data_IF_202781436485
#
_entry.id   IF_202781436485
#
_cell.length_a   1.000
_cell.length_b   1.000
_cell.length_c   1.000
_cell.angle_alpha   90.00
_cell.angle_beta   90.00
_cell.angle_gamma   90.00
#
_symmetry.space_group_name_H-M   'P 1'
#
loop_
_entity.id
_entity.type
_entity.pdbx_description
1 polymer ?
#
# COMPACT_ATOMS: atom_id res chain seq x y z
N UNK A 1 11.07 -23.15 -9.53
CA UNK A 1 10.43 -21.67 -10.41
C UNK A 1 9.07 -21.01 -10.08
N UNK A 2 9.50 -19.94 -10.35
CA UNK A 2 7.60 -19.53 -9.74
C UNK A 2 6.97 -18.28 -10.83
N UNK A 3 5.94 -19.15 -11.66
CA UNK A 3 5.04 -18.76 -12.29
C UNK A 3 4.58 -17.24 -11.85
N UNK A 4 5.31 -16.46 -13.50
CA UNK A 4 4.16 -15.14 -13.32
C UNK A 4 3.07 -15.53 -13.68
N UNK A 5 1.73 -14.76 -12.42
CA UNK A 5 0.38 -14.77 -12.76
C UNK A 5 0.16 -13.65 -13.48
N UNK A 6 -0.79 -13.54 -14.72
CA UNK A 6 -1.82 -12.16 -15.41
C UNK A 6 -2.91 -12.74 -15.31
N UNK A 7 -3.75 -11.73 -14.36
CA UNK A 7 -5.12 -12.13 -14.69
C UNK A 7 -6.02 -10.80 -15.68
N UNK A 8 -6.72 -11.20 -16.94
CA UNK A 8 -6.84 -10.02 -17.61
C UNK A 8 -8.38 -9.57 -18.31
N UNK A 9 -8.52 -8.77 -17.60
CA UNK A 9 -10.71 -8.47 -17.58
C UNK A 9 -10.90 -8.08 -16.28
N UNK A 10 -11.94 -7.21 -16.63
CA UNK A 10 -12.91 -6.62 -15.23
C UNK A 10 -13.46 -7.15 -14.81
N UNK A 11 -13.63 -8.43 -15.19
CA UNK A 11 -15.02 -9.26 -14.41
C UNK A 11 -14.05 -9.82 -13.20
N UNK A 12 -13.02 -10.21 -12.87
CA UNK A 12 -12.26 -10.79 -11.83
C UNK A 12 -12.52 -10.21 -10.54
N UNK A 13 -12.74 -8.57 -10.68
CA UNK A 13 -12.86 -7.93 -9.03
C UNK A 13 -13.94 -7.25 -9.28
N UNK A 14 -14.98 -7.72 -10.55
CA UNK A 14 -16.37 -7.52 -9.94
C UNK A 14 -17.04 -8.48 -10.08
N UNK A 15 -17.39 -9.37 -10.98
CA UNK A 15 -18.21 -10.66 -10.74
C UNK A 15 -17.47 -11.62 -9.90
N UNK A 16 -18.35 -12.49 -8.42
CA UNK A 16 -18.43 -13.41 -7.55
C UNK A 16 -17.09 -14.36 -7.93
N UNK A 17 -18.16 -14.94 -8.86
CA UNK A 17 -17.68 -16.40 -9.90
C UNK A 17 -16.23 -16.35 -10.49
N UNK A 18 -16.08 -15.23 -11.13
CA UNK A 18 -14.62 -14.42 -11.38
C UNK A 18 -13.57 -15.18 -10.08
N UNK A 19 -14.18 -13.59 -9.27
CA UNK A 19 -12.74 -13.61 -7.72
C UNK A 19 -13.22 -14.73 -7.64
N UNK A 20 -13.62 -15.93 -7.00
CA UNK A 20 -13.39 -17.42 -6.74
C UNK A 20 -12.40 -17.87 -8.10
N UNK A 21 -12.70 -17.80 -9.10
CA UNK A 21 -11.50 -18.50 -9.75
C UNK A 21 -10.12 -17.80 -9.79
N UNK A 22 -10.12 -16.69 -10.03
CA UNK A 22 -9.03 -16.08 -9.25
C UNK A 22 -8.37 -16.45 -7.96
N UNK A 23 -8.87 -16.33 -6.85
CA UNK A 23 -8.59 -16.70 -5.86
C UNK A 23 -8.08 -18.23 -6.13
N UNK A 24 -8.65 -19.43 -6.43
CA UNK A 24 -8.30 -20.70 -6.55
C UNK A 24 -6.65 -21.00 -7.73
N UNK A 25 -7.05 -19.75 -8.93
CA UNK A 25 -5.50 -19.93 -9.75
C UNK A 25 -4.19 -19.27 -8.82
N UNK A 26 -4.38 -18.29 -8.52
CA UNK A 26 -3.57 -17.61 -7.28
C UNK A 26 -3.24 -18.23 -6.04
N UNK A 27 -4.07 -19.22 -5.16
CA UNK A 27 -3.85 -20.73 -4.35
C UNK A 27 -3.02 -21.68 -4.84
N UNK A 28 -3.34 -22.36 -6.01
CA UNK A 28 -3.03 -23.20 -6.50
C UNK A 28 -1.17 -23.11 -7.34
N UNK A 29 -1.34 -21.82 -7.75
CA UNK A 29 -0.09 -21.74 -8.72
C UNK A 29 1.08 -20.96 -8.18
N UNK A 30 0.89 -20.42 -7.27
CA UNK A 30 1.60 -19.61 -6.04
C UNK A 30 2.55 -20.31 -5.56
N UNK A 31 2.87 -21.69 -5.29
CA UNK A 31 4.04 -22.31 -4.98
C UNK A 31 4.19 -21.88 -3.80
N UNK A 32 5.60 -21.70 -3.35
CA UNK A 32 6.25 -21.22 -2.18
C UNK A 32 6.54 -19.50 -1.67
N UNK A 33 6.13 -18.99 -0.42
CA UNK A 33 6.23 -17.45 -0.68
C UNK A 33 7.74 -17.68 -0.06
N UNK A 34 8.38 -16.98 -1.28
CA UNK A 34 9.76 -16.67 -0.94
C UNK A 34 9.82 -14.58 -1.02
N UNK A 35 10.83 -14.49 -0.31
CA UNK A 35 11.20 -12.90 -0.35
C UNK A 35 11.76 -12.18 -1.22
N UNK A 36 12.56 -13.10 -1.89
CA UNK A 36 13.47 -12.85 -2.86
C UNK A 36 13.04 -13.95 -4.64
N UNK A 37 13.27 -12.63 -6.00
CA UNK A 37 12.99 -14.06 -6.79
C UNK A 37 14.44 -13.79 -7.73
N UNK A 38 15.16 -14.43 -8.32
CA UNK A 38 16.49 -14.49 -9.49
C UNK A 38 15.52 -14.15 -10.87
N UNK A 39 16.21 -13.42 -11.63
CA UNK A 39 15.47 -13.32 -12.62
C UNK A 39 15.75 -14.11 -13.68
N UNK A 40 16.70 -14.86 -13.87
CA UNK A 40 16.88 -16.09 -14.52
C UNK A 40 15.79 -17.22 -13.70
N UNK A 41 14.95 -17.15 -12.87
CA UNK A 41 14.13 -18.16 -12.39
C UNK A 41 12.12 -17.32 -13.27
N UNK A 42 12.47 -16.39 -13.75
CA UNK A 42 11.56 -15.91 -14.48
C UNK A 42 10.94 -16.25 -15.82
N UNK A 43 10.96 -17.71 -15.95
CA UNK A 43 10.90 -18.59 -17.12
C UNK A 43 9.81 -18.60 -17.56
N UNK A 44 8.11 -18.64 -17.05
CA UNK A 44 7.10 -19.20 -17.88
C UNK A 44 5.92 -18.05 -17.08
N UNK A 45 4.92 -17.48 -17.87
CA UNK A 45 3.80 -16.75 -17.46
C UNK A 45 2.61 -17.40 -17.75
N UNK A 46 1.75 -17.54 -16.65
CA UNK A 46 0.00 -17.89 -17.20
C UNK A 46 -0.55 -17.00 -16.98
N UNK A 47 -0.98 -16.66 -18.29
CA UNK A 47 -2.18 -16.41 -18.90
C UNK A 47 -3.71 -16.10 -18.10
N UNK A 48 -4.54 -15.70 -17.27
CA UNK A 48 -5.92 -16.22 -17.44
C UNK A 48 -6.39 -14.68 -18.05
N UNK A 49 -7.57 -15.22 -19.16
CA UNK A 49 -8.24 -13.89 -19.50
C UNK A 49 -9.62 -14.46 -19.15
N UNK A 50 -10.89 -13.50 -18.89
CA UNK A 50 -11.92 -13.63 -18.84
C UNK A 50 -12.71 -13.44 -19.88
N UNK A 51 -13.57 -14.10 -20.79
CA UNK A 51 -14.26 -13.76 -21.31
C UNK A 51 -15.59 -12.91 -21.47
N UNK A 52 -16.37 -12.29 -22.09
CA UNK A 52 -17.33 -11.60 -22.30
C UNK A 52 -18.39 -12.11 -20.92
N UNK A 53 -19.24 -11.36 -20.18
CA UNK A 53 -19.83 -11.76 -19.38
C UNK A 53 -21.05 -12.33 -20.50
N UNK A 54 -21.94 -13.01 -20.04
CA UNK A 54 -23.64 -13.33 -21.18
C UNK A 54 -24.52 -12.16 -21.21
N UNK A 55 -25.53 -12.05 -21.59
CA UNK A 55 -26.09 -10.79 -21.48
C UNK A 55 -26.88 -11.37 -20.35
N UNK A 56 -27.30 -12.22 -19.83
CA UNK A 56 -28.06 -13.12 -18.08
C UNK A 56 -27.01 -12.22 -17.15
N UNK A 57 -25.77 -12.02 -17.30
CA UNK A 57 -24.64 -11.92 -16.11
C UNK A 57 -24.29 -12.97 -15.92
N UNK A 58 -24.24 -14.33 -16.08
CA UNK A 58 -23.36 -15.73 -16.50
C UNK A 58 -22.30 -15.19 -16.90
N UNK A 59 -21.08 -15.75 -16.00
CA UNK A 59 -20.04 -15.98 -16.14
C UNK A 59 -19.74 -16.95 -17.42
N UNK A 60 -18.92 -16.04 -18.48
CA UNK A 60 -18.01 -16.79 -19.47
C UNK A 60 -17.41 -17.55 -19.66
N UNK A 61 -16.59 -18.04 -21.10
CA UNK A 61 -15.58 -18.59 -21.02
C UNK A 61 -14.04 -17.54 -20.45
N UNK A 62 -13.38 -19.31 -19.89
CA UNK A 62 -11.90 -18.52 -18.63
C UNK A 62 -11.40 -19.02 -19.88
N UNK A 63 -10.55 -18.30 -20.20
CA UNK A 63 -9.15 -18.82 -20.94
C UNK A 63 -8.11 -19.02 -20.34
N UNK A 64 -7.17 -20.17 -20.48
CA UNK A 64 -5.95 -20.17 -19.38
C UNK A 64 -4.71 -20.67 -20.87
N UNK A 65 -3.79 -20.01 -20.60
CA UNK A 65 -2.78 -20.07 -21.59
C UNK A 65 -1.17 -19.80 -20.82
N UNK A 66 -0.11 -20.58 -21.21
CA UNK A 66 0.88 -20.74 -20.66
C UNK A 66 2.02 -20.16 -22.05
N UNK A 67 2.84 -19.36 -21.47
CA UNK A 67 3.65 -18.58 -22.00
C UNK A 67 5.41 -18.67 -21.51
N UNK A 68 6.37 -18.88 -22.39
CA UNK A 68 7.60 -18.98 -22.16
C UNK A 68 8.17 -17.67 -21.85
N UNK A 69 9.06 -17.01 -21.43
CA UNK A 69 9.60 -15.64 -21.31
C UNK A 69 10.79 -15.58 -21.95
N UNK A 70 10.67 -14.90 -23.26
CA UNK A 70 11.99 -14.56 -23.85
C UNK A 70 12.49 -13.36 -23.73
N UNK A 71 13.73 -13.29 -22.56
CA UNK A 71 14.23 -11.68 -22.87
C UNK A 71 15.37 -11.10 -23.47
N UNK A 72 14.70 -10.40 -23.95
CA UNK A 72 16.24 -9.63 -25.53
C UNK A 72 16.51 -8.65 -25.12
N UNK A 73 17.79 -8.67 -25.59
CA UNK A 73 18.57 -7.02 -25.58
C UNK A 73 17.40 -5.92 -26.12
N UNK A 74 17.00 -4.51 -25.32
CA UNK A 74 16.72 -3.96 -25.52
C UNK A 74 17.43 -2.49 -25.90
N UNK A 75 18.58 -2.32 -25.15
CA UNK A 75 19.61 -1.23 -24.99
C UNK A 75 19.24 -0.31 -24.14
N UNK A 76 18.53 -0.88 -23.26
CA UNK A 76 18.27 -0.15 -21.81
C UNK A 76 18.76 -0.99 -20.65
N UNK A 77 18.20 -0.60 -19.43
CA UNK A 77 18.18 -1.60 -17.87
C UNK A 77 17.19 -2.62 -18.16
N UNK A 78 16.38 -2.40 -18.85
CA UNK A 78 15.06 -3.42 -18.71
C UNK A 78 14.78 -4.08 -19.87
N UNK A 79 15.04 -5.19 -20.05
CA UNK A 79 15.23 -6.30 -21.35
C UNK A 79 13.85 -6.11 -22.14
N UNK A 80 13.68 -6.36 -23.32
CA UNK A 80 12.35 -6.61 -24.51
C UNK A 80 12.09 -7.88 -23.89
N UNK A 81 11.05 -8.30 -23.29
CA UNK A 81 9.74 -9.58 -22.78
C UNK A 81 9.57 -9.35 -24.18
N UNK A 82 9.80 -11.14 -24.65
CA UNK A 82 8.80 -11.62 -25.60
C UNK A 82 7.99 -13.08 -25.49
N UNK A 83 7.31 -13.32 -26.07
CA UNK A 83 6.39 -14.62 -25.43
C UNK A 83 6.30 -15.36 -26.31
N UNK A 84 6.46 -16.92 -25.85
CA UNK A 84 6.18 -18.03 -26.36
C UNK A 84 5.14 -18.87 -26.32
N UNK A 85 4.26 -19.51 -26.92
CA UNK A 85 3.30 -20.13 -26.35
C UNK A 85 3.72 -21.34 -26.45
N UNK A 86 4.06 -21.98 -24.81
CA UNK A 86 4.49 -23.55 -24.28
C UNK A 86 3.42 -24.40 -24.33
N UNK A 87 2.24 -23.67 -23.71
CA UNK A 87 0.92 -24.71 -23.43
C UNK A 87 1.16 -25.32 -22.28
N UNK A 88 -0.23 -25.82 -20.99
CA UNK A 88 -1.05 -26.06 -22.23
C UNK A 88 -1.90 -24.45 -22.30
N UNK A 89 -2.74 -24.84 -23.36
CA UNK A 89 -3.99 -23.76 -24.08
C UNK A 89 -5.25 -24.53 -23.78
N UNK A 90 -6.19 -23.79 -22.43
CA UNK A 90 -7.51 -24.88 -22.23
C UNK A 90 -8.24 -23.54 -21.93
N UNK A 91 -9.45 -23.77 -22.25
CA UNK A 91 -10.46 -22.85 -22.34
C UNK A 91 -11.51 -23.56 -20.95
N UNK A 92 -12.00 -22.94 -20.04
CA UNK A 92 -12.64 -23.36 -19.19
C UNK A 92 -14.24 -22.53 -19.57
N UNK A 93 -15.08 -23.32 -18.60
CA UNK A 93 -16.97 -23.03 -18.78
C UNK A 93 -17.06 -23.07 -17.56
N UNK A 94 -17.45 -21.94 -16.58
CA UNK A 94 -17.82 -21.48 -15.78
C UNK A 94 -19.47 -22.71 -15.22
N UNK A 95 -19.43 -23.82 -14.90
CA UNK A 95 -20.92 -23.67 -14.36
C UNK A 95 -22.12 -23.84 -13.12
N UNK A 96 -21.32 -24.69 -12.37
CA UNK A 96 -21.91 -24.90 -11.22
C UNK A 96 -20.80 -24.18 -9.95
N UNK A 97 -21.31 -23.25 -9.15
CA UNK A 97 -20.71 -22.59 -8.19
C UNK A 97 -21.12 -22.99 -6.65
N UNK A 98 -20.12 -22.57 -5.68
CA UNK A 98 -20.46 -23.03 -4.13
C UNK A 98 -19.54 -22.23 -3.63
N UNK A 99 -20.32 -21.17 -3.02
CA UNK A 99 -20.49 -20.60 -2.32
C UNK A 99 -19.59 -20.48 -0.83
N UNK A 100 -18.49 -20.27 -0.16
CA UNK A 100 -18.10 -20.69 0.60
C UNK A 100 -19.52 -19.58 2.10
N UNK A 101 -19.74 -20.39 2.87
CA UNK A 101 -20.23 -19.80 4.44
C UNK A 101 -19.18 -18.81 4.76
N UNK A 102 -19.96 -17.28 4.91
CA UNK A 102 -19.39 -16.46 5.32
C UNK A 102 -18.54 -16.74 6.82
N UNK A 103 -19.15 -17.20 7.93
CA UNK A 103 -18.63 -17.46 8.80
C UNK A 103 -17.37 -18.32 9.05
N UNK A 104 -17.24 -19.51 7.68
CA UNK A 104 -15.85 -20.37 7.33
C UNK A 104 -14.65 -19.51 6.16
N UNK A 105 -15.82 -18.51 5.72
CA UNK A 105 -14.62 -17.40 4.88
C UNK A 105 -13.79 -16.56 5.88
N UNK A 106 -14.55 -15.86 7.08
CA UNK A 106 -13.70 -15.01 7.84
C UNK A 106 -12.87 -15.44 8.89
N UNK A 107 -13.20 -17.75 9.22
CA UNK A 107 -12.10 -17.98 10.05
C UNK A 107 -10.71 -18.69 8.86
N UNK A 108 -11.20 -18.72 7.63
CA UNK A 108 -9.97 -19.10 6.53
C UNK A 108 -9.00 -17.86 6.77
N UNK A 109 -9.54 -16.54 6.63
CA UNK A 109 -9.16 -15.20 6.01
C UNK A 109 -8.34 -15.03 7.22
N UNK A 110 -8.29 -15.29 8.24
CA UNK A 110 -7.87 -14.53 9.52
C UNK A 110 -6.57 -14.47 9.49
N UNK A 111 -5.60 -13.68 9.67
CA UNK A 111 -4.16 -13.60 9.32
C UNK A 111 -3.68 -13.61 10.90
N UNK A 112 -2.44 -14.15 11.36
CA UNK A 112 -1.90 -14.83 12.28
C UNK A 112 -1.15 -13.76 13.34
N UNK A 113 -1.69 -13.20 14.16
CA UNK A 113 -1.10 -11.90 15.27
C UNK A 113 0.27 -12.72 15.14
N UNK A 114 0.85 -13.04 15.54
CA UNK A 114 2.65 -13.03 15.49
C UNK A 114 3.73 -13.05 14.03
N UNK A 115 2.71 -13.46 13.41
CA UNK A 115 3.99 -14.34 12.16
C UNK A 115 3.93 -13.46 10.75
N UNK A 116 3.02 -12.31 10.95
CA UNK A 116 2.89 -11.15 9.46
C UNK A 116 3.25 -9.85 10.22
N UNK A 117 3.91 -9.14 9.49
CA UNK A 117 4.16 -7.44 9.77
C UNK A 117 3.37 -6.66 9.88
N UNK A 118 1.74 -7.09 10.54
CA UNK A 118 0.87 -7.12 11.69
C UNK A 118 1.79 -6.71 13.03
N UNK A 119 2.59 -6.04 12.75
CA UNK A 119 3.55 -4.79 14.20
C UNK A 119 2.94 -4.82 15.48
N UNK A 120 3.53 -5.58 16.20
CA UNK A 120 3.38 -4.72 17.77
C UNK A 120 2.92 -3.14 17.68
N UNK A 121 1.36 -3.21 18.40
CA UNK A 121 1.17 -2.32 18.08
C UNK A 121 1.52 -1.37 18.24
N UNK A 122 1.52 -0.22 17.02
CA UNK A 122 2.56 0.90 16.79
C UNK A 122 1.59 1.89 17.84
N UNK A 123 3.14 1.81 19.06
CA UNK A 123 2.59 2.70 19.73
C UNK A 123 3.05 4.58 19.34
N UNK A 124 1.90 5.55 19.81
CA UNK A 124 1.86 6.51 19.24
C UNK A 124 3.37 7.29 19.60
N UNK A 125 3.98 8.10 18.40
CA UNK A 125 5.22 8.96 18.74
C UNK A 125 6.23 7.96 19.14
N UNK A 126 6.09 6.68 18.84
CA UNK A 126 7.33 5.59 19.45
C UNK A 126 7.84 5.39 18.04
N UNK A 127 9.53 5.80 17.62
CA UNK A 127 9.59 5.38 15.94
C UNK A 127 11.05 3.93 16.28
N UNK A 128 11.51 3.52 15.51
CA UNK A 128 13.04 2.66 15.56
C UNK A 128 13.55 3.35 15.00
N UNK A 129 14.93 3.67 14.97
CA UNK A 129 15.77 3.66 14.03
C UNK A 129 16.06 2.59 13.29
N UNK A 130 16.90 2.69 12.00
CA UNK A 130 17.86 1.61 11.49
C UNK A 130 18.87 1.18 12.24
N UNK A 131 19.45 1.26 13.19
CA UNK A 131 20.07 1.05 14.36
C UNK A 131 19.63 -0.32 15.08
N UNK A 132 18.48 0.06 15.19
CA UNK A 132 17.01 -0.24 16.23
C UNK A 132 16.94 0.49 17.43
N UNK A 133 17.36 1.60 17.69
CA UNK A 133 17.36 2.59 18.50
C UNK A 133 16.24 3.33 18.84
N UNK A 134 15.29 3.35 19.87
CA UNK A 134 14.18 3.53 20.15
C UNK A 134 13.83 5.17 20.46
N UNK A 135 12.95 6.09 19.41
CA UNK A 135 13.21 7.47 20.41
C UNK A 135 11.54 7.79 20.10
N UNK A 136 10.80 8.75 21.38
CA UNK A 136 9.65 9.12 21.48
C UNK A 136 9.64 10.91 21.19
N UNK A 137 9.09 10.67 19.93
CA UNK A 137 8.55 12.18 19.55
C UNK A 137 7.57 12.96 20.74
N UNK A 138 7.97 14.13 21.03
CA UNK A 138 7.35 15.26 21.98
C UNK A 138 6.68 16.00 21.23
N UNK A 139 5.65 16.51 20.81
CA UNK A 139 5.48 17.41 20.15
C UNK A 139 4.88 18.72 21.18
N UNK A 140 5.82 19.77 21.48
CA UNK A 140 5.44 20.99 21.83
C UNK A 140 4.74 21.81 21.40
N UNK A 141 3.82 21.58 21.50
CA UNK A 141 2.30 22.67 21.57
C UNK A 141 2.96 24.12 20.80
N UNK A 142 2.18 25.13 20.76
CA UNK A 142 2.31 26.91 20.19
C UNK A 142 2.17 27.48 21.39
N UNK A 143 3.25 28.20 22.44
CA UNK A 143 3.33 28.92 23.83
C UNK A 143 3.11 30.56 23.35
N UNK A 144 1.35 30.46 23.35
CA UNK A 144 0.89 32.11 23.54
C UNK A 144 1.61 32.69 24.71
N UNK A 145 2.94 33.25 24.75
CA UNK A 145 3.21 34.48 25.74
C UNK A 145 2.40 35.56 25.95
N UNK A 146 1.90 35.97 24.85
CA UNK A 146 1.09 37.29 24.85
C UNK A 146 -0.02 37.43 25.74
N UNK A 147 -0.53 36.16 26.07
CA UNK A 147 -1.69 36.47 27.20
C UNK A 147 -1.05 36.41 28.35
N UNK A 148 0.52 36.02 28.72
CA UNK A 148 0.88 36.34 30.13
C UNK A 148 1.42 38.10 30.25
N UNK A 149 0.44 38.41 31.39
CA UNK A 149 0.51 39.68 31.94
C UNK A 149 1.60 39.62 32.94
N UNK A 150 3.02 40.36 32.60
CA UNK A 150 4.00 40.47 33.89
C UNK A 150 3.35 41.07 35.24
N UNK A 151 3.92 40.93 36.21
CA UNK A 151 3.66 41.67 37.38
C UNK A 151 4.26 42.85 36.92
N UNK A 152 2.88 44.25 36.99
CA UNK A 152 3.38 45.26 37.31
C UNK A 152 4.34 46.26 38.39
N UNK A 153 5.61 45.54 38.65
CA UNK A 153 5.83 46.08 39.78
C UNK A 153 6.14 47.79 39.42
N UNK A 154 6.18 48.44 40.58
CA UNK A 154 5.98 50.08 41.00
C UNK A 154 7.63 50.78 40.10
N UNK A 155 8.28 50.13 40.38
CA UNK A 155 9.79 50.67 39.02
C UNK A 155 9.18 50.20 37.71
N UNK A 156 8.54 49.45 37.69
CA UNK A 156 8.16 48.95 35.89
C UNK A 156 7.18 50.42 35.41
N UNK A 157 6.30 51.13 36.62
CA UNK A 157 5.38 52.21 35.65
C UNK A 157 6.19 53.71 35.50
N UNK A 158 5.84 53.95 34.25
CA UNK A 158 6.34 55.30 33.81
C UNK A 158 5.77 56.56 35.03
N UNK A 159 6.66 57.08 35.85
CA UNK A 159 6.90 58.31 36.67
C UNK A 159 6.30 59.04 36.02
N UNK A 160 4.80 59.98 36.34
CA UNK A 160 3.90 61.01 34.97
C UNK A 160 5.19 62.50 34.96
N UNK A 161 6.34 62.07 35.69
CA UNK A 161 7.49 63.60 35.98
C UNK A 161 8.20 63.50 34.35
N UNK A 162 8.80 62.03 34.41
CA UNK A 162 9.30 61.57 32.91
C UNK A 162 9.10 61.76 31.42
N UNK A 163 7.84 62.25 31.36
CA UNK A 163 6.87 62.55 29.80
C UNK A 163 7.23 63.69 29.55
N UNK A 164 7.38 64.78 30.80
CA UNK A 164 7.11 66.06 30.25
C UNK A 164 8.14 67.02 30.09
N UNK A 165 9.40 66.20 30.69
CA UNK A 165 10.86 66.93 30.08
C UNK A 165 11.31 66.58 28.88
N UNK A 166 10.63 65.58 27.90
CA UNK A 166 11.43 65.30 27.11
C UNK A 166 10.70 65.89 25.35
N UNK A 167 9.82 66.99 25.36
CA UNK A 167 9.03 67.60 24.44
C UNK A 167 9.83 68.62 23.93
N UNK A 168 10.23 69.31 25.22
CA UNK A 168 11.09 70.94 24.93
C UNK A 168 12.41 71.28 24.15
N UNK A 169 13.25 69.22 24.22
CA UNK A 169 14.39 69.74 24.07
C UNK A 169 14.61 68.84 21.93
N UNK A 170 13.85 69.01 21.47
CA UNK A 170 14.07 68.19 20.02
C UNK A 170 13.54 69.44 18.91
N UNK A 171 13.18 70.96 19.48
CA UNK A 171 13.02 71.71 18.27
C UNK A 171 14.15 72.91 18.30
N UNK A 172 15.30 73.16 18.85
CA UNK A 172 16.90 73.91 18.80
C UNK A 172 17.66 73.02 17.92
N UNK A 173 17.54 72.59 17.07
CA UNK A 173 18.87 72.94 16.19
C UNK A 173 18.63 72.62 14.13
#
# INVERSE_FOLDING_TARGET
>A
MKPLLVFSGDSFDTHPAYKIVKSLFLDFFRGETIPAVNLGGLDHVISVVAGPLAEDGRPGRVYFRVYAVQLKKSGTRIPRVELEEVGPSIDFSVRRVREPDADVWKHATRRPKQGTAAKRKKEKNVDVDGLGDVYGRVHVGDQKLDVIQTRKMKGLKRARTAAKGRTESEEEE
#
